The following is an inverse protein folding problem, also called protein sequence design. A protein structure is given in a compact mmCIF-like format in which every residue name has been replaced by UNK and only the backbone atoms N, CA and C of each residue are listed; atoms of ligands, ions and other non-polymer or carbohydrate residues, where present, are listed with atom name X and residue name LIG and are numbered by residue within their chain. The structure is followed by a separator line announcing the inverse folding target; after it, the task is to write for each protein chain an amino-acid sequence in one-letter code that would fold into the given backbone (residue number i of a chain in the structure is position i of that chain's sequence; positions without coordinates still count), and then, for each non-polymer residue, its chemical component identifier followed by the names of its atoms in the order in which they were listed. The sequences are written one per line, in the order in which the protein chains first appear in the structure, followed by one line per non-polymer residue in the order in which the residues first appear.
data_IF_276911051498
#
_entry.id   IF_276911051498
#
_cell.length_a   1.000
_cell.length_b   1.000
_cell.length_c   1.000
_cell.angle_alpha   90.00
_cell.angle_beta   90.00
_cell.angle_gamma   90.00
#
_symmetry.space_group_name_H-M   'P 1'
#
loop_
_entity.id
_entity.type
_entity.pdbx_description
1 polymer ?
#
# COMPACT_ATOMS: atom_id res chain seq x y z
N UNK A 1 9.77 -12.68 4.08
CA UNK A 1 9.77 -11.17 3.57
C UNK A 1 8.87 -10.43 4.57
N UNK A 2 9.56 -9.07 4.31
CA UNK A 2 9.55 -7.86 5.61
C UNK A 2 8.95 -7.07 5.19
N UNK A 3 7.43 -6.76 5.49
CA UNK A 3 6.43 -5.60 5.29
C UNK A 3 6.90 -4.27 5.94
N UNK A 4 7.42 -4.75 7.14
CA UNK A 4 8.05 -3.35 7.85
C UNK A 4 9.24 -2.68 7.01
N UNK A 5 9.69 -3.38 6.56
CA UNK A 5 11.07 -2.79 6.13
C UNK A 5 10.56 -1.55 4.96
N UNK A 6 9.27 -2.40 3.91
CA UNK A 6 8.64 -1.67 3.12
C UNK A 6 7.99 -0.62 3.35
N UNK A 7 6.93 -0.81 4.10
CA UNK A 7 6.40 -0.08 5.24
C UNK A 7 7.62 1.40 5.74
N UNK A 8 8.38 1.10 6.13
CA UNK A 8 9.62 2.26 6.92
C UNK A 8 10.04 3.12 5.84
N UNK A 9 10.48 2.31 4.19
CA UNK A 9 11.55 3.03 3.43
C UNK A 9 9.59 4.02 2.94
N UNK A 10 8.52 3.63 2.77
CA UNK A 10 7.67 4.87 2.06
C UNK A 10 6.82 5.74 3.45
N UNK A 11 8.17 5.73 5.17
CA UNK A 11 7.05 6.71 5.63
C UNK A 11 7.17 8.22 5.72
N UNK A 12 6.78 8.81 6.12
CA UNK A 12 6.70 9.72 6.20
C UNK A 12 8.39 10.90 6.69
N UNK A 13 8.85 10.22 7.39
CA UNK A 13 10.23 10.64 8.16
C UNK A 13 10.58 10.58 6.88
N UNK A 14 10.88 9.54 6.12
CA UNK A 14 11.96 9.45 4.78
C UNK A 14 11.58 10.58 3.51
N UNK A 15 9.95 10.94 3.41
CA UNK A 15 9.70 11.77 2.47
C UNK A 15 9.98 13.09 2.59
N UNK A 16 10.29 13.56 4.28
CA UNK A 16 10.40 14.98 4.71
C UNK A 16 11.61 14.69 4.42
N UNK A 17 12.68 14.17 4.83
CA UNK A 17 14.43 14.04 4.95
C UNK A 17 14.79 13.93 3.56
N UNK A 18 13.87 13.17 2.31
CA UNK A 18 14.21 14.02 1.28
C UNK A 18 14.18 15.07 0.68
N UNK A 19 12.74 15.90 1.13
CA UNK A 19 12.33 16.70 0.50
C UNK A 19 13.09 17.96 1.43
N UNK A 20 14.14 17.95 2.59
CA UNK A 20 14.44 18.76 3.24
C UNK A 20 15.58 18.54 3.01
N UNK A 21 16.42 17.38 2.42
CA UNK A 21 17.84 17.47 1.36
C UNK A 21 17.40 18.03 -0.19
N UNK A 22 16.65 18.20 -0.56
CA UNK A 22 16.53 18.69 -1.55
C UNK A 22 16.43 20.25 -1.71
N UNK A 23 15.41 21.34 -0.66
CA UNK A 23 15.37 22.32 -0.52
C UNK A 23 17.02 22.85 -0.10
N UNK A 24 17.88 22.52 0.88
CA UNK A 24 18.94 22.65 1.65
C UNK A 24 20.00 22.25 0.61
N UNK A 25 19.90 21.88 -0.60
CA UNK A 25 21.13 21.65 -1.51
C UNK A 25 22.77 22.91 -1.86
N UNK A 26 22.01 23.73 -1.34
CA UNK A 26 23.12 24.89 -1.58
C UNK A 26 23.76 25.17 -0.78
N UNK A 27 24.83 24.59 -1.67
CA UNK A 27 26.74 24.73 -1.08
C UNK A 27 27.50 23.00 -0.70
N UNK A 28 26.71 22.12 -0.82
CA UNK A 28 26.93 21.01 -0.66
C UNK A 28 26.94 20.29 -2.13
N UNK A 29 28.20 19.59 -2.67
CA UNK A 29 28.08 19.33 -3.55
C UNK A 29 27.89 17.67 -3.76
N UNK A 30 27.56 16.98 -2.59
CA UNK A 30 26.92 15.63 -2.22
C UNK A 30 25.79 15.97 -2.10
N UNK A 31 24.69 16.85 -2.24
CA UNK A 31 23.57 17.01 -2.06
C UNK A 31 22.75 17.08 -3.55
N UNK A 32 23.81 17.30 -4.44
CA UNK A 32 23.77 17.53 -6.29
C UNK A 32 22.50 16.21 -6.48
N UNK A 33 22.72 15.30 -6.39
CA UNK A 33 22.07 13.93 -6.17
C UNK A 33 20.47 13.76 -6.24
N UNK A 34 20.71 14.72 -4.89
CA UNK A 34 19.15 14.71 -4.74
C UNK A 34 18.16 15.63 -5.49
N UNK A 35 18.92 16.59 -6.36
CA UNK A 35 18.07 17.89 -7.31
C UNK A 35 16.68 17.21 -7.67
N UNK A 36 16.65 15.93 -8.67
CA UNK A 36 15.48 15.79 -9.02
C UNK A 36 14.99 14.31 -8.42
N UNK A 37 14.69 14.45 -7.00
CA UNK A 37 14.06 13.47 -6.04
C UNK A 37 12.47 14.17 -5.93
N UNK A 38 11.96 15.26 -6.74
CA UNK A 38 10.43 15.28 -6.55
C UNK A 38 9.54 13.96 -7.18
N UNK A 39 10.06 13.31 -8.37
CA UNK A 39 9.01 12.74 -8.53
C UNK A 39 8.98 11.16 -7.75
N UNK A 40 10.54 10.48 -6.86
CA UNK A 40 10.53 10.12 -6.26
C UNK A 40 9.26 10.35 -4.65
N UNK A 41 9.73 11.27 -4.54
CA UNK A 41 9.35 11.79 -3.29
C UNK A 41 7.34 11.28 -3.76
N UNK A 42 7.12 12.21 -4.35
CA UNK A 42 5.74 12.01 -4.88
C UNK A 42 5.22 10.69 -5.27
N UNK A 43 6.05 9.47 -5.56
CA UNK A 43 5.60 8.31 -5.83
C UNK A 43 5.35 7.57 -4.71
N UNK A 44 6.32 7.95 -3.86
CA UNK A 44 6.25 7.36 -1.98
C UNK A 44 5.53 7.98 -1.45
N UNK A 45 4.98 9.48 -1.42
CA UNK A 45 3.42 9.64 -0.77
C UNK A 45 2.12 9.34 -1.36
N UNK A 46 2.32 8.93 -2.65
CA UNK A 46 1.01 8.43 -3.19
C UNK A 46 0.93 6.67 -2.75
N UNK A 47 2.09 6.25 -2.69
CA UNK A 47 2.12 4.66 -2.72
C UNK A 47 1.44 4.38 -0.69
N UNK A 48 2.32 5.68 0.03
CA UNK A 48 2.16 5.34 1.59
C UNK A 48 0.42 5.79 1.71
N UNK A 49 -0.18 6.94 0.80
CA UNK A 49 -1.48 7.16 1.02
C UNK A 49 -2.29 5.86 0.66
N UNK A 50 -1.90 5.10 -0.06
CA UNK A 50 -3.25 4.37 -0.86
C UNK A 50 -2.53 3.07 0.20
N UNK A 51 -1.81 3.28 0.63
CA UNK A 51 -1.51 1.69 1.80
C UNK A 51 -2.00 1.93 3.10
N UNK A 52 -2.05 3.00 3.59
CA UNK A 52 -2.88 3.74 4.49
C UNK A 52 -4.32 3.77 4.51
N UNK A 53 -4.68 3.87 3.39
CA UNK A 53 -6.16 4.04 2.77
C UNK A 53 -6.51 2.21 3.12
N UNK A 54 -6.11 1.29 2.78
CA UNK A 54 -6.16 0.05 2.94
C UNK A 54 -6.13 -0.59 4.15
N UNK A 55 -5.16 -0.01 5.21
CA UNK A 55 -4.74 -0.44 6.26
C UNK A 55 -5.45 0.63 7.53
N UNK A 56 -6.99 0.88 7.42
CA UNK A 56 -7.76 1.51 8.20
C UNK A 56 -7.90 0.61 9.51
N UNK A 57 -7.62 1.58 10.65
CA UNK A 57 -7.99 0.72 12.12
C UNK A 57 -8.78 1.72 13.18
N UNK A 58 -9.20 1.48 14.05
CA UNK A 58 -10.46 1.29 14.74
C UNK A 58 -10.24 2.92 15.46
N UNK A 59 -9.05 3.24 16.31
CA UNK A 59 -7.91 4.28 16.51
C UNK A 59 -7.44 5.22 15.71
N UNK A 60 -7.70 4.91 14.15
CA UNK A 60 -6.71 5.74 13.22
C UNK A 60 -6.81 7.09 13.02
N UNK A 61 -5.70 7.81 12.62
CA UNK A 61 -5.96 8.95 12.54
C UNK A 61 -5.92 9.24 10.77
N UNK A 62 -6.96 10.39 10.51
CA UNK A 62 -6.60 10.92 9.00
C UNK A 62 -6.87 9.80 8.02
N UNK A 63 -5.65 9.22 7.00
CA UNK A 63 -5.95 8.39 6.13
C UNK A 63 -6.57 6.69 6.92
N UNK A 64 -5.90 6.58 8.06
CA UNK A 64 -6.06 5.09 8.66
C UNK A 64 -7.35 5.49 9.57
N UNK A 65 -8.41 6.28 9.64
CA UNK A 65 -9.04 6.23 10.73
C UNK A 65 -10.48 5.82 9.70
N UNK A 66 -11.80 4.25 9.76
CA UNK A 66 -12.58 4.17 9.62
C UNK A 66 -13.29 4.74 8.67
N UNK A 67 -13.63 4.28 7.37
CA UNK A 67 -14.64 4.88 6.40
C UNK A 67 -16.11 4.49 6.97
N UNK A 68 -17.06 5.95 6.89
CA UNK A 68 -18.24 5.91 7.44
C UNK A 68 -18.98 6.64 6.40
N UNK A 69 -18.43 7.15 5.22
CA UNK A 69 -19.53 7.56 4.27
C UNK A 69 -19.40 7.31 3.30
N UNK A 70 -20.14 7.00 2.18
CA UNK A 70 -20.00 6.89 0.63
C UNK A 70 -18.89 7.92 0.03
N UNK A 71 -19.20 8.55 -0.16
CA UNK A 71 -18.68 9.92 -0.40
C UNK A 71 -17.08 10.35 0.51
N UNK A 72 -16.76 9.86 1.23
CA UNK A 72 -15.32 9.83 1.78
C UNK A 72 -14.62 10.01 0.74
N UNK A 73 -13.77 11.49 1.20
CA UNK A 73 -12.87 12.13 0.28
C UNK A 73 -11.58 10.70 -0.32
N UNK A 74 -11.42 10.01 0.77
CA UNK A 74 -10.45 9.12 0.13
C UNK A 74 -10.53 7.95 -0.62
N UNK A 75 -11.90 8.06 -0.50
CA UNK A 75 -12.33 6.66 -1.96
C UNK A 75 -12.33 7.18 -2.93
N UNK A 76 -12.52 8.59 -2.93
CA UNK A 76 -13.07 9.31 -4.22
C UNK A 76 -11.16 9.52 -4.97
N UNK A 77 -10.22 9.72 -3.88
CA UNK A 77 -8.99 9.77 -4.40
C UNK A 77 -8.48 8.50 -4.89
N UNK A 78 -8.41 7.50 -4.33
CA UNK A 78 -8.27 5.75 -4.35
C UNK A 78 -9.13 5.53 -6.03
N UNK A 79 -9.88 5.90 -5.87
CA UNK A 79 -10.73 5.79 -7.53
C UNK A 79 -10.61 6.62 -8.72
N UNK A 80 -10.30 8.08 -8.42
CA UNK A 80 -9.98 8.54 -9.80
C UNK A 80 -8.69 9.35 -9.39
N UNK A 81 -7.57 9.76 -8.52
CA UNK A 81 -6.67 10.66 -8.73
C UNK A 81 -5.10 9.13 -8.79
N UNK A 82 -5.03 8.17 -7.73
CA UNK A 82 -4.49 7.24 -7.34
C UNK A 82 -4.16 6.23 -8.87
N UNK A 83 -5.88 5.62 -9.36
CA UNK A 83 -5.60 5.21 -10.34
C UNK A 83 -5.13 5.68 -11.55
N UNK A 84 -5.50 7.04 -11.98
CA UNK A 84 -4.90 7.91 -13.10
C UNK A 84 -3.40 8.00 -12.51
N UNK A 85 -2.68 8.22 -11.19
CA UNK A 85 -1.23 8.60 -11.47
C UNK A 85 -0.61 7.17 -11.67
N UNK A 86 -0.76 6.13 -11.36
CA UNK A 86 -0.25 5.11 -11.58
C UNK A 86 -0.52 4.45 -13.54
N UNK A 87 -1.38 4.78 -13.78
CA UNK A 87 -1.63 4.42 -15.15
C UNK A 87 -0.73 5.48 -16.26
N UNK A 88 -0.47 6.78 -15.40
CA UNK A 88 0.59 7.83 -16.11
C UNK A 88 1.78 7.06 -15.80
N UNK A 89 1.93 6.70 -14.68
CA UNK A 89 3.74 6.03 -14.29
C UNK A 89 3.97 5.30 -14.81
N UNK A 90 3.02 3.92 -15.41
CA UNK A 90 2.84 2.51 -15.92
C UNK A 90 3.19 3.33 -17.40
N UNK A 91 2.28 4.23 -18.07
CA UNK A 91 2.96 4.54 -19.67
C UNK A 91 3.80 5.38 -19.88
N UNK A 92 4.18 6.11 -18.71
CA UNK A 92 6.05 7.33 -19.08
C UNK A 92 6.67 6.00 -18.62
N UNK A 93 6.54 4.99 -18.03
CA UNK A 93 7.60 3.34 -17.71
C UNK A 93 7.96 2.60 -19.09
N UNK A 94 6.80 2.52 -19.63
CA UNK A 94 6.59 1.68 -21.09
C UNK A 94 7.18 2.91 -21.91
N UNK A 95 6.96 3.99 -21.95
CA UNK A 95 7.51 4.66 -22.63
C UNK A 95 8.89 4.56 -23.03
N UNK A 96 9.74 5.09 -21.59
CA UNK A 96 11.19 5.20 -21.55
C UNK A 96 12.20 4.27 -21.46
N UNK A 97 11.15 2.70 -21.48
CA UNK A 97 11.67 1.23 -21.36
C UNK A 97 12.35 1.37 -20.17
N UNK A 98 12.04 2.00 -18.94
CA UNK A 98 12.42 1.99 -17.61
C UNK A 98 11.55 1.70 -16.39
N UNK A 99 11.79 0.97 -15.56
CA UNK A 99 10.92 1.18 -14.21
C UNK A 99 9.40 1.11 -14.08
N UNK A 100 8.96 0.35 -15.22
CA UNK A 100 7.58 -0.18 -15.08
C UNK A 100 7.70 -1.18 -14.24
N UNK A 101 6.37 -1.16 -13.98
CA UNK A 101 5.63 -1.73 -13.01
C UNK A 101 5.32 -3.44 -13.55
N UNK A 102 5.68 -4.83 -12.88
CA UNK A 102 5.27 -5.56 -13.60
C UNK A 102 3.59 -5.89 -14.09
N UNK A 103 3.38 -6.67 -15.34
CA UNK A 103 1.81 -6.31 -15.54
C UNK A 103 1.20 -6.96 -14.46
N UNK A 104 1.48 -8.20 -13.66
CA UNK A 104 0.65 -8.43 -12.38
C UNK A 104 0.44 -7.81 -10.98
N UNK A 105 1.45 -6.58 -10.95
CA UNK A 105 1.64 -5.63 -10.20
C UNK A 105 0.86 -4.89 -10.41
N UNK A 106 0.52 -3.90 -11.77
CA UNK A 106 0.11 -2.98 -12.25
C UNK A 106 -1.28 -3.52 -12.53
N UNK A 107 -2.08 -4.46 -12.53
CA UNK A 107 -3.50 -4.78 -12.47
C UNK A 107 -3.50 -5.32 -11.19
N UNK A 108 -3.05 -5.76 -10.28
CA UNK A 108 -2.96 -5.67 -9.07
C UNK A 108 -3.92 -4.83 -8.10
N UNK A 109 -2.72 -3.31 -8.58
CA UNK A 109 -2.99 -2.25 -7.90
C UNK A 109 -4.48 -1.62 -8.16
N UNK A 110 -4.74 -1.87 -9.59
CA UNK A 110 -5.87 -1.19 -9.83
C UNK A 110 -7.09 -1.93 -9.61
N UNK A 111 -6.92 -3.02 -9.58
CA UNK A 111 -8.26 -4.28 -9.09
C UNK A 111 -8.61 -4.49 -7.96
N UNK A 112 -7.09 -4.17 -7.10
CA UNK A 112 -7.05 -4.05 -5.49
C UNK A 112 -7.91 -2.63 -5.44
N UNK A 113 -7.64 -2.00 -5.78
CA UNK A 113 -8.16 -0.25 -5.44
C UNK A 113 -9.73 -0.19 -6.06
N UNK A 114 -9.95 -0.52 -6.98
CA UNK A 114 -11.52 -0.44 -7.41
C UNK A 114 -12.33 -1.52 -6.71
N UNK A 115 -11.75 -2.23 -6.07
CA UNK A 115 -12.63 -3.91 -4.99
C UNK A 115 -12.79 -2.59 -3.98
N UNK A 116 -11.73 -2.57 -3.41
CA UNK A 116 -11.99 -2.17 -1.80
C UNK A 116 -12.94 -0.78 -1.94
N UNK A 117 -12.67 -0.10 -2.86
CA UNK A 117 -13.90 0.97 -3.32
C UNK A 117 -15.45 0.53 -3.53
N UNK A 118 -15.61 -0.36 -4.40
CA UNK A 118 -17.10 -0.78 -4.64
C UNK A 118 -17.46 -1.53 -3.25
N UNK A 119 -16.18 -2.29 -2.79
CA UNK A 119 -16.76 -3.24 -1.80
C UNK A 119 -17.40 -2.59 -0.30
N UNK A 120 -16.45 -1.12 0.11
CA UNK A 120 -16.72 -0.35 0.96
C UNK A 120 -17.97 0.54 1.03
N UNK A 121 -18.08 1.11 -0.30
CA UNK A 121 -19.64 1.39 -1.06
C UNK A 121 -20.67 0.83 -0.64
N UNK A 122 -20.88 -0.32 -1.11
CA UNK A 122 -21.95 -1.36 -1.06
C UNK A 122 -21.89 -1.59 0.48
N UNK A 123 -20.95 -2.07 1.67
CA UNK A 123 -21.31 -2.44 2.77
C UNK A 123 -21.53 -1.02 3.51
N UNK A 124 -21.53 0.46 3.36
CA UNK A 124 -21.87 1.48 3.77
C UNK A 124 -23.53 1.42 3.44
N UNK A 125 -23.87 1.23 2.44
CA UNK A 125 -25.34 1.25 1.45
C UNK A 125 -25.77 0.16 2.26
N UNK A 126 -25.24 -0.86 2.88
CA UNK A 126 -26.56 -2.10 3.41
C UNK A 126 -26.67 -1.26 5.09
N UNK A 127 -25.89 -0.32 5.26
CA UNK A 127 -26.31 0.14 6.51
C UNK A 127 -25.34 0.00 7.66
N UNK A 128 -24.22 -0.26 7.39
CA UNK A 128 -23.04 -0.49 8.09
C UNK A 128 -22.62 0.38 8.86
N UNK A 129 -22.38 1.20 9.81
CA UNK A 129 -22.31 2.42 10.35
C UNK A 129 -20.32 2.55 10.10
N UNK A 130 -19.92 1.75 9.88
CA UNK A 130 -18.30 1.99 9.19
C UNK A 130 -17.63 0.68 8.57
N UNK A 131 -16.32 1.07 7.32
CA UNK A 131 -16.14 -0.37 7.33
C UNK A 131 -14.01 0.49 7.75
N UNK A 132 -13.46 -0.73 8.13
CA UNK A 132 -12.20 -1.06 8.21
C UNK A 132 -11.86 -2.18 7.37
N UNK A 133 -11.12 -1.12 6.63
CA UNK A 133 -10.23 -1.89 5.23
C UNK A 133 -9.14 -2.77 5.61
N UNK A 134 -8.33 -2.61 6.38
CA UNK A 134 -7.49 -3.95 7.16
C UNK A 134 -8.51 -4.97 7.32
N UNK A 135 -9.69 -5.55 7.52
CA UNK A 135 -10.45 -6.59 7.54
C UNK A 135 -10.44 -7.02 6.07
N UNK A 136 -9.98 -6.35 4.57
CA UNK A 136 -10.19 -7.24 3.62
C UNK A 136 -8.76 -7.82 3.07
N UNK A 137 -7.54 -8.04 4.31
CA UNK A 137 -6.41 -8.51 3.86
C UNK A 137 -6.23 -9.60 4.21
N UNK A 138 -4.58 -10.57 3.92
CA UNK A 138 -4.98 -12.01 4.54
C UNK A 138 -4.30 -12.06 6.11
N UNK A 139 -3.71 -10.65 6.05
CA UNK A 139 -2.77 -10.75 7.55
C UNK A 139 -3.79 -11.71 8.91
N UNK A 140 -4.58 -11.42 8.92
CA UNK A 140 -4.95 -12.55 10.35
C UNK A 140 -4.79 -13.85 9.84
N UNK A 141 -5.03 -14.55 8.26
CA UNK A 141 -4.85 -15.90 7.92
C UNK A 141 -3.38 -15.88 8.23
N UNK A 142 -2.16 -15.31 7.72
CA UNK A 142 -0.81 -15.19 7.82
C UNK A 142 -0.52 -15.51 9.52
N UNK A 143 -0.93 -14.17 10.31
CA UNK A 143 -0.74 -14.87 11.55
C UNK A 143 -1.43 -15.79 12.63
N UNK A 144 -2.42 -16.28 11.81
CA UNK A 144 -2.69 -17.68 12.23
C UNK A 144 -1.92 -18.96 12.07
N UNK A 145 -1.21 -18.93 10.72
CA UNK A 145 -0.22 -20.24 10.10
C UNK A 145 1.01 -19.66 10.97
N UNK A 146 1.37 -18.14 11.18
CA UNK A 146 2.63 -17.77 11.94
C UNK A 146 2.28 -18.60 13.63
N UNK A 147 1.61 -18.33 13.80
CA UNK A 147 1.36 -19.19 15.32
C UNK A 147 1.29 -20.84 15.18
N UNK A 148 0.92 -21.30 14.22
CA UNK A 148 0.49 -22.89 14.39
C UNK A 148 2.19 -23.41 13.82
N UNK A 149 3.00 -22.60 13.14
CA UNK A 149 4.72 -23.01 12.66
C UNK A 149 5.34 -22.49 14.22
N UNK A 150 5.15 -21.15 14.90
CA UNK A 150 5.68 -21.68 15.85
C UNK A 150 5.37 -22.73 17.49
N UNK A 151 4.22 -22.98 17.49
CA UNK A 151 3.97 -24.02 18.18
C UNK A 151 4.40 -25.42 18.24
N UNK A 152 4.44 -25.85 16.83
CA UNK A 152 5.23 -27.05 16.71
C UNK A 152 6.46 -27.93 16.99
N UNK A 153 7.68 -26.05 17.20
CA UNK A 153 8.81 -26.35 17.17
C UNK A 153 9.68 -26.79 16.06
N UNK A 154 11.03 -27.23 15.48
CA UNK A 154 11.68 -27.37 14.63
C UNK A 154 10.70 -28.38 13.44
N UNK A 155 9.51 -28.88 13.44
CA UNK A 155 8.77 -30.30 12.32
C UNK A 155 7.72 -28.90 11.95
N UNK A 156 7.91 -28.46 10.67
CA UNK A 156 6.90 -27.98 10.24
C UNK A 156 5.99 -29.31 9.68
N UNK A 157 4.44 -29.08 10.46
CA UNK A 157 3.67 -30.38 9.62
C UNK A 157 2.90 -29.86 8.56
N UNK A 158 3.41 -28.82 7.73
CA UNK A 158 2.81 -28.68 6.45
C UNK A 158 3.00 -29.50 5.19
N UNK A 159 4.44 -30.23 6.01
CA UNK A 159 4.58 -31.70 4.69
C UNK A 159 3.86 -32.66 4.65
N UNK A 160 2.74 -32.82 5.71
CA UNK A 160 1.56 -34.15 5.77
C UNK A 160 0.46 -33.89 5.36
N UNK A 161 -0.24 -32.84 5.48
CA UNK A 161 -1.56 -32.33 5.09
C UNK A 161 -1.60 -32.57 3.56
N UNK A 162 -0.48 -32.04 2.91
CA UNK A 162 -0.75 -32.03 1.39
C UNK A 162 -0.51 -33.45 0.77
N UNK A 163 0.13 -34.42 1.36
CA UNK A 163 0.69 -35.84 1.18
C UNK A 163 -0.29 -36.76 0.85
N UNK A 164 -1.41 -37.11 1.66
CA UNK A 164 -2.60 -38.13 1.64
C UNK A 164 -3.32 -37.56 0.83
N UNK A 165 -3.62 -37.22 -0.11
CA UNK A 165 -4.51 -36.93 -1.24
C UNK A 165 -4.15 -36.80 -3.01
N UNK A 166 -3.26 -37.74 -3.58
CA UNK A 166 -2.71 -38.01 -4.89
C UNK A 166 -2.43 -39.46 -4.93
#
# INVERSE_FOLDING_TARGET
MNVLRAVQTFSLQVTAALSHLQENRRGDPALYSFREVTPTILFMKMMKQWFDIHDTVYSGSENKRPISEENDPRMVWLEKDFTCYVKNVQEASIASGKGELTNETYHALLFTTKATVETTKFLLRQGIRYVLTRNFNSDPVEALFGRLRSMCGRRLLLAYVFQERL
#
